data_IF_506198614303
#
_entry.id   IF_506198614303
#
_cell.length_a   1.000
_cell.length_b   1.000
_cell.length_c   1.000
_cell.angle_alpha   90.00
_cell.angle_beta   90.00
_cell.angle_gamma   90.00
#
_symmetry.space_group_name_H-M   'P 1'
#
loop_
_entity.id
_entity.type
_entity.pdbx_description
1 polymer ?
#
# COMPACT_ATOMS: atom_id res chain seq x y z
N UNK A 1 44.86 16.80 -16.15
CA UNK A 1 43.91 16.36 -15.17
C UNK A 1 42.97 17.44 -14.17
N UNK A 2 42.74 18.38 -14.83
CA UNK A 2 41.35 19.06 -14.19
C UNK A 2 39.91 18.57 -14.63
N UNK A 3 40.01 17.95 -15.94
CA UNK A 3 38.95 17.86 -16.90
C UNK A 3 38.40 16.28 -16.53
N UNK A 4 39.17 15.37 -16.03
CA UNK A 4 39.09 14.05 -15.89
C UNK A 4 38.04 13.70 -14.12
N UNK A 5 38.18 15.15 -13.46
CA UNK A 5 37.52 15.08 -12.01
C UNK A 5 36.23 15.50 -12.18
N UNK A 6 35.40 16.39 -13.62
CA UNK A 6 34.71 17.13 -13.70
C UNK A 6 33.35 16.10 -14.15
N UNK A 7 33.83 15.27 -14.89
CA UNK A 7 33.16 14.12 -15.79
C UNK A 7 32.72 12.47 -14.64
N UNK A 8 33.68 12.89 -13.78
CA UNK A 8 33.55 11.40 -12.26
C UNK A 8 32.14 12.21 -11.78
N UNK A 9 32.17 13.89 -11.40
CA UNK A 9 31.29 14.49 -10.87
C UNK A 9 29.81 14.03 -11.22
N UNK A 10 29.40 14.21 -12.43
CA UNK A 10 28.34 14.10 -12.99
C UNK A 10 27.76 12.60 -13.31
N UNK A 11 28.41 11.65 -12.90
CA UNK A 11 28.35 10.32 -13.41
C UNK A 11 27.72 9.94 -12.07
N UNK A 12 28.27 10.80 -10.63
CA UNK A 12 27.95 10.46 -9.47
C UNK A 12 26.44 11.14 -9.64
N UNK A 13 26.25 12.43 -9.88
CA UNK A 13 24.31 12.84 -9.98
C UNK A 13 23.68 11.73 -10.33
N UNK A 14 24.20 10.88 -11.27
CA UNK A 14 22.99 9.90 -12.39
C UNK A 14 22.60 9.08 -11.42
N UNK A 15 23.13 8.44 -10.24
CA UNK A 15 22.46 7.50 -9.35
C UNK A 15 22.09 7.32 -8.35
N UNK A 16 21.49 8.71 -8.12
CA UNK A 16 20.46 9.15 -7.41
C UNK A 16 18.95 8.52 -8.22
N UNK A 17 18.77 7.36 -8.25
CA UNK A 17 17.49 6.46 -8.66
C UNK A 17 16.52 7.24 -7.84
N UNK A 18 15.76 8.33 -8.19
CA UNK A 18 14.42 8.41 -8.53
C UNK A 18 13.80 7.21 -7.86
N UNK A 19 13.30 6.68 -6.63
CA UNK A 19 12.80 5.76 -6.36
C UNK A 19 11.25 6.29 -6.29
N UNK A 20 10.37 6.43 -8.19
CA UNK A 20 9.48 6.91 -8.62
C UNK A 20 8.31 5.76 -7.79
N UNK A 21 7.56 5.89 -6.94
CA UNK A 21 6.49 5.01 -6.08
C UNK A 21 5.49 4.97 -7.38
N UNK A 22 5.78 3.85 -8.06
CA UNK A 22 4.35 3.37 -9.15
C UNK A 22 2.94 3.15 -8.40
N UNK A 23 2.58 4.31 -8.94
CA UNK A 23 0.69 3.81 -8.48
C UNK A 23 0.33 3.54 -9.73
N UNK A 24 -0.48 2.59 -8.79
CA UNK A 24 -1.32 1.70 -9.84
C UNK A 24 -2.91 2.36 -9.72
N UNK A 25 -3.12 2.37 -11.72
CA UNK A 25 -4.78 2.78 -11.27
C UNK A 25 -5.54 1.61 -12.03
N UNK A 26 -6.65 1.14 -11.21
CA UNK A 26 -7.40 0.34 -12.15
C UNK A 26 -8.62 0.84 -12.47
N UNK A 27 -9.15 0.78 -13.75
CA UNK A 27 -10.25 1.59 -13.84
C UNK A 27 -11.52 0.69 -13.48
N UNK A 28 -11.61 -0.30 -13.04
CA UNK A 28 -13.04 -1.25 -12.93
C UNK A 28 -12.91 -0.86 -11.25
N UNK A 29 -14.58 -0.22 -10.64
CA UNK A 29 -14.17 0.02 -9.75
C UNK A 29 -14.04 -1.25 -8.46
N UNK A 30 -14.00 -0.93 -7.46
CA UNK A 30 -13.64 -2.27 -6.39
C UNK A 30 -15.46 -2.79 -6.18
N UNK A 31 -15.54 -3.92 -5.88
CA UNK A 31 -16.87 -4.46 -5.24
C UNK A 31 -17.32 -3.96 -4.28
N UNK A 32 -18.02 -3.94 -3.21
CA UNK A 32 -18.41 -3.74 -2.27
C UNK A 32 -17.88 -4.69 -1.29
N UNK A 33 -17.66 -3.62 0.28
CA UNK A 33 -17.10 -4.31 1.14
C UNK A 33 -17.05 -5.31 1.52
N UNK A 34 -16.68 -6.38 1.35
CA UNK A 34 -17.23 -7.70 2.39
C UNK A 34 -17.26 -7.81 4.35
N UNK A 35 -18.51 -7.65 4.63
CA UNK A 35 -17.94 -7.22 6.16
C UNK A 35 -17.98 -8.86 6.93
N UNK A 36 -16.88 -8.40 7.13
CA UNK A 36 -16.70 -9.93 7.90
C UNK A 36 -16.81 -9.84 9.54
N UNK A 37 -17.68 -11.35 9.66
CA UNK A 37 -17.50 -11.57 11.38
C UNK A 37 -15.96 -11.29 11.85
N UNK A 38 -15.45 -10.83 13.23
CA UNK A 38 -14.58 -11.26 13.23
C UNK A 38 -14.45 -12.28 14.74
N UNK A 39 -13.20 -12.69 14.33
CA UNK A 39 -13.26 -13.59 15.55
C UNK A 39 -12.88 -13.22 16.86
N UNK A 40 -12.89 -13.93 18.38
CA UNK A 40 -11.75 -13.28 19.21
C UNK A 40 -11.05 -13.30 19.26
N UNK A 41 -10.36 -11.77 19.66
CA UNK A 41 -9.08 -11.25 19.90
C UNK A 41 -8.13 -12.16 20.27
N UNK A 42 -7.37 -12.97 19.90
CA UNK A 42 -6.16 -13.84 20.47
C UNK A 42 -5.17 -13.85 21.16
N UNK A 43 -5.01 -12.29 21.58
CA UNK A 43 -3.96 -12.21 22.33
C UNK A 43 -4.36 -9.89 23.14
N UNK A 44 -3.64 -9.83 24.29
CA UNK A 44 -4.51 -8.30 24.67
C UNK A 44 -3.65 -7.24 23.57
N UNK A 45 -4.17 -6.39 23.30
CA UNK A 45 -4.08 -5.40 22.20
C UNK A 45 -3.83 -6.01 20.80
N UNK A 46 -4.40 -6.67 20.51
CA UNK A 46 -4.94 -7.31 19.37
C UNK A 46 -5.57 -6.37 18.45
N UNK A 47 -5.39 -5.82 17.26
CA UNK A 47 -6.15 -4.82 16.61
C UNK A 47 -6.97 -5.80 15.29
N UNK A 48 -7.87 -5.40 15.07
CA UNK A 48 -8.36 -5.98 14.13
C UNK A 48 -8.00 -5.04 12.52
N UNK A 49 -7.51 -5.59 11.57
CA UNK A 49 -7.29 -5.21 10.18
C UNK A 49 -8.32 -5.61 9.39
N UNK A 50 -9.40 -5.08 8.55
CA UNK A 50 -10.35 -5.36 8.11
C UNK A 50 -9.65 -6.13 6.86
N UNK A 51 -10.46 -7.29 6.05
CA UNK A 51 -9.93 -7.24 4.83
C UNK A 51 -10.84 -6.46 3.80
N UNK A 52 -9.94 -6.53 2.84
CA UNK A 52 -9.77 -5.53 1.36
C UNK A 52 -9.67 -6.60 0.35
N UNK A 53 -10.11 -5.52 -0.85
CA UNK A 53 -9.97 -6.16 -2.26
C UNK A 53 -8.55 -6.18 -2.58
N UNK A 54 -8.04 -6.63 -2.83
CA UNK A 54 -6.52 -6.45 -3.74
C UNK A 54 -6.62 -6.53 -5.31
N UNK A 55 -5.80 -5.63 -5.96
CA UNK A 55 -6.33 -6.11 -7.27
C UNK A 55 -4.67 -6.99 -7.62
N UNK A 56 -5.55 -8.19 -7.97
CA UNK A 56 -4.27 -9.15 -8.73
C UNK A 56 -4.19 -8.75 -10.14
N UNK A 57 -2.98 -8.51 -10.83
CA UNK A 57 -2.30 -7.44 -11.63
C UNK A 57 -2.49 -8.76 -12.58
N UNK A 58 -1.81 -10.00 -12.91
CA UNK A 58 -1.90 -10.91 -13.68
C UNK A 58 -3.33 -11.11 -14.16
N UNK A 59 -4.53 -11.19 -13.24
CA UNK A 59 -5.55 -12.25 -13.46
C UNK A 59 -6.37 -10.83 -14.09
N UNK A 60 -6.10 -9.83 -13.35
CA UNK A 60 -6.72 -8.26 -13.97
C UNK A 60 -8.25 -8.48 -13.29
N UNK A 61 -8.24 -8.75 -11.93
CA UNK A 61 -9.52 -9.38 -11.13
C UNK A 61 -9.00 -8.52 -9.46
N UNK A 62 -10.49 -7.98 -9.26
CA UNK A 62 -10.52 -8.10 -7.64
C UNK A 62 -10.23 -9.81 -6.80
N UNK A 63 -9.33 -9.49 -5.99
CA UNK A 63 -9.38 -10.66 -5.05
C UNK A 63 -9.29 -9.89 -3.67
N UNK A 64 -10.58 -11.32 -2.76
CA UNK A 64 -10.33 -10.24 -1.36
C UNK A 64 -9.40 -11.01 -0.59
N UNK A 65 -9.19 -10.44 0.40
CA UNK A 65 -7.92 -10.32 1.52
C UNK A 65 -8.55 -10.65 2.17
N UNK A 66 -8.72 -11.75 3.13
CA UNK A 66 -9.40 -11.71 4.78
C UNK A 66 -8.34 -10.93 5.91
N UNK A 67 -9.48 -10.38 6.53
CA UNK A 67 -8.89 -9.83 7.71
C UNK A 67 -8.25 -10.31 8.39
N UNK A 68 -7.40 -9.77 9.17
CA UNK A 68 -6.49 -10.44 10.27
C UNK A 68 -6.35 -9.61 11.50
N UNK A 69 -5.92 -10.18 12.50
CA UNK A 69 -5.41 -9.69 13.99
C UNK A 69 -3.79 -9.17 13.97
N UNK A 70 -3.37 -7.76 13.84
CA UNK A 70 -2.03 -7.75 14.20
C UNK A 70 -2.19 -7.03 15.72
N UNK A 71 -0.75 -7.05 16.48
CA UNK A 71 -0.22 -6.30 17.74
C UNK A 71 -0.16 -5.11 17.27
N UNK A 72 -0.56 -4.17 17.71
CA UNK A 72 -0.80 -2.93 17.58
C UNK A 72 0.36 -2.18 18.41
N UNK A 73 1.45 -1.18 17.52
CA UNK A 73 2.04 -0.40 18.09
C UNK A 73 1.57 0.10 19.63
N UNK A 74 3.13 0.50 20.69
CA UNK A 74 2.37 1.25 21.77
C UNK A 74 1.57 2.57 20.80
N UNK A 75 0.49 3.00 21.89
CA UNK A 75 0.00 4.68 21.45
C UNK A 75 -0.97 4.98 20.05
N UNK A 76 0.05 3.68 19.37
CA UNK A 76 -1.37 3.82 17.85
C UNK A 76 -2.47 3.00 17.46
N UNK A 77 -3.14 3.81 16.25
CA UNK A 77 -4.06 3.03 16.11
C UNK A 77 -4.36 2.74 14.73
N UNK A 78 -4.80 1.83 14.25
CA UNK A 78 -4.87 1.13 13.05
C UNK A 78 -6.03 2.37 12.40
N UNK A 79 -5.68 2.60 10.63
CA UNK A 79 -6.45 2.95 9.94
C UNK A 79 -6.83 1.89 8.62
N UNK A 80 -7.91 1.35 8.25
CA UNK A 80 -7.82 0.51 7.28
C UNK A 80 -7.44 1.23 5.70
N UNK A 81 -7.34 0.30 4.80
CA UNK A 81 -6.34 1.17 3.74
C UNK A 81 -7.79 0.83 2.77
N UNK A 82 -7.87 1.66 1.86
CA UNK A 82 -9.04 2.07 0.93
C UNK A 82 -9.18 1.99 -0.55
N UNK A 83 -9.83 2.25 -1.26
CA UNK A 83 -10.09 2.16 -2.51
C UNK A 83 -10.20 3.86 -2.55
N UNK A 84 -9.63 4.21 -3.27
CA UNK A 84 -9.89 6.21 -3.75
C UNK A 84 -10.12 6.19 -5.10
N UNK A 85 -11.32 6.69 -5.20
CA UNK A 85 -11.95 6.82 -6.81
C UNK A 85 -10.70 8.58 -7.13
N UNK A 86 -10.20 8.07 -8.23
CA UNK A 86 -9.40 9.35 -9.06
C UNK A 86 -10.03 9.87 -10.33
N UNK A 87 -9.89 10.48 -10.81
CA UNK A 87 -10.19 10.70 -12.19
C UNK A 87 -9.35 10.11 -13.38
N UNK A 88 -8.30 9.18 -13.11
CA UNK A 88 -7.50 8.29 -13.69
C UNK A 88 -7.83 6.33 -13.23
N UNK A 89 -9.29 6.14 -12.34
CA UNK A 89 -9.39 5.19 -12.10
C UNK A 89 -9.44 5.20 -10.25
N UNK A 90 -9.41 4.05 -10.16
CA UNK A 90 -9.25 3.74 -8.87
C UNK A 90 -7.71 3.43 -8.38
N UNK A 91 -7.56 4.25 -7.26
CA UNK A 91 -5.93 3.50 -6.53
C UNK A 91 -6.39 3.27 -4.78
N UNK A 92 -5.22 2.37 -4.83
CA UNK A 92 -5.09 1.75 -3.65
C UNK A 92 -4.60 2.37 -2.31
N UNK A 93 -4.48 2.61 -1.65
CA UNK A 93 -4.31 3.47 -0.55
C UNK A 93 -4.24 2.54 0.60
N UNK A 94 -3.01 2.23 0.80
CA UNK A 94 -2.40 1.15 1.54
C UNK A 94 -3.12 1.78 3.50
N UNK A 95 -3.40 1.12 4.41
CA UNK A 95 -3.75 0.84 5.54
C UNK A 95 -2.38 1.33 6.43
N UNK A 96 -2.31 2.35 7.47
CA UNK A 96 -1.51 2.64 8.39
C UNK A 96 -1.51 2.78 9.91
N UNK A 97 -1.03 2.22 10.66
CA UNK A 97 -0.88 2.89 11.88
C UNK A 97 -0.53 4.52 11.83
N UNK A 98 -1.54 5.23 13.27
CA UNK A 98 -1.60 6.22 12.64
C UNK A 98 -1.23 6.69 14.63
#
# INVERSE_FOLDING_TARGET
MRLFKIILVVITFALLGACAAHTVYVRRPPPPLIVEVKPLPPYPRAVWISGHWRWDHRHRRYVWVAGHWRKAPPGRVWVNGFWEKTPRGWIWVKGYWR
#
